data_IF_535490510575
#
_entry.id   IF_535490510575
#
_cell.length_a   1.000
_cell.length_b   1.000
_cell.length_c   1.000
_cell.angle_alpha   90.00
_cell.angle_beta   90.00
_cell.angle_gamma   90.00
#
_symmetry.space_group_name_H-M   'P 1'
#
loop_
_entity.id
_entity.type
_entity.pdbx_description
1 polymer ?
#
# COMPACT_ATOMS: atom_id res chain seq x y z
N UNK A 1 24.41 -14.43 -17.04
CA UNK A 1 24.99 -15.09 -16.44
C UNK A 1 23.50 -15.81 -16.75
N UNK A 2 23.48 -17.23 -17.47
CA UNK A 2 21.96 -17.98 -17.40
C UNK A 2 21.68 -18.67 -16.03
N UNK A 3 20.30 -18.09 -15.88
CA UNK A 3 19.71 -18.43 -14.68
C UNK A 3 19.48 -19.70 -14.57
N UNK A 4 19.39 -20.92 -13.28
CA UNK A 4 18.94 -21.98 -13.29
C UNK A 4 17.73 -22.01 -12.61
N UNK A 5 16.81 -22.84 -12.54
CA UNK A 5 15.48 -23.41 -12.10
C UNK A 5 15.64 -22.63 -10.49
N UNK A 6 16.50 -22.90 -9.52
CA UNK A 6 16.49 -22.12 -8.53
C UNK A 6 16.83 -20.54 -8.33
N UNK A 7 17.14 -20.57 -9.33
CA UNK A 7 17.37 -19.12 -9.13
C UNK A 7 15.84 -18.50 -8.91
N UNK A 8 14.49 -18.74 -10.32
CA UNK A 8 13.49 -18.34 -10.30
C UNK A 8 12.59 -18.58 -8.95
N UNK A 9 12.93 -19.85 -8.81
CA UNK A 9 12.10 -20.28 -7.11
C UNK A 9 12.55 -19.11 -6.64
N UNK A 10 13.94 -18.93 -5.97
CA UNK A 10 14.36 -17.82 -4.82
C UNK A 10 13.77 -16.55 -5.43
N UNK A 11 13.50 -15.73 -6.75
CA UNK A 11 12.91 -14.98 -7.30
C UNK A 11 11.50 -14.96 -6.94
N UNK A 12 11.04 -16.25 -7.23
CA UNK A 12 9.03 -16.05 -6.94
C UNK A 12 9.15 -16.01 -4.63
N UNK A 13 9.93 -16.90 -3.99
CA UNK A 13 9.89 -16.15 -2.71
C UNK A 13 10.30 -14.94 -2.19
N UNK A 14 10.99 -14.26 -2.98
CA UNK A 14 11.32 -12.82 -3.07
C UNK A 14 10.04 -12.32 -3.51
N UNK A 15 9.11 -12.46 -4.67
CA UNK A 15 7.90 -12.14 -4.77
C UNK A 15 6.69 -11.99 -3.90
N UNK A 16 6.47 -13.44 -3.12
CA UNK A 16 5.90 -13.97 -2.02
C UNK A 16 5.85 -12.61 -1.26
N UNK A 17 7.58 -12.90 -0.46
CA UNK A 17 7.21 -11.46 0.22
C UNK A 17 6.85 -10.18 0.27
N UNK A 18 6.94 -9.84 -0.97
CA UNK A 18 6.51 -8.80 -1.54
C UNK A 18 5.37 -8.16 -1.33
N UNK A 19 4.42 -9.45 -1.99
CA UNK A 19 3.07 -9.04 -1.94
C UNK A 19 2.83 -9.46 -0.86
N UNK A 20 3.16 -9.57 -0.02
CA UNK A 20 3.18 -10.19 1.41
C UNK A 20 3.00 -8.60 2.19
N UNK A 21 3.88 -7.55 2.07
CA UNK A 21 3.91 -6.45 2.28
C UNK A 21 3.01 -5.59 1.56
N UNK A 22 2.79 -5.75 0.38
CA UNK A 22 2.04 -4.72 -0.36
C UNK A 22 0.34 -4.96 -0.41
N UNK A 23 -0.03 -6.15 0.63
CA UNK A 23 -1.44 -6.48 1.16
C UNK A 23 -1.45 -5.76 2.69
N UNK A 24 -0.13 -5.28 3.31
CA UNK A 24 -0.08 -5.14 4.66
C UNK A 24 -0.20 -3.26 4.56
N UNK A 25 -1.05 -2.71 5.39
CA UNK A 25 -0.67 -0.96 5.12
C UNK A 25 0.39 -0.90 5.80
N UNK A 26 1.27 0.45 5.35
CA UNK A 26 2.53 0.87 6.03
C UNK A 26 3.47 0.08 5.57
N UNK A 27 3.42 -1.03 4.61
CA UNK A 27 4.86 -1.81 4.14
C UNK A 27 4.84 -1.51 3.04
N UNK A 28 5.78 -1.53 2.32
CA UNK A 28 5.89 -1.30 0.76
C UNK A 28 7.06 -2.30 0.43
N UNK A 29 6.05 -2.70 -0.70
CA UNK A 29 7.10 -4.32 -1.46
C UNK A 29 8.21 -3.70 -2.26
N UNK A 30 8.33 -2.45 -2.28
CA UNK A 30 9.73 -1.66 -2.71
C UNK A 30 10.78 -1.95 -2.08
N UNK A 31 10.36 -1.92 -0.39
CA UNK A 31 11.00 -1.68 0.24
C UNK A 31 11.94 -3.51 0.64
N UNK A 32 11.15 -4.29 0.16
CA UNK A 32 10.96 -5.77 0.27
C UNK A 32 12.29 -5.88 -0.82
N UNK A 33 11.84 -5.39 -1.84
CA UNK A 33 12.56 -5.72 -3.38
C UNK A 33 13.85 -5.34 -3.14
N UNK A 34 14.31 -4.07 -2.32
CA UNK A 34 15.29 -3.27 -2.06
C UNK A 34 16.26 -4.42 -0.88
N UNK A 35 15.62 -5.07 -0.35
CA UNK A 35 16.41 -5.64 0.94
C UNK A 35 16.53 -7.06 0.29
N UNK A 36 15.63 -7.71 -0.85
CA UNK A 36 16.30 -8.49 -1.18
C UNK A 36 16.83 -8.51 -2.21
N UNK A 37 17.43 -7.60 -2.70
CA UNK A 37 18.52 -7.51 -3.93
C UNK A 37 17.93 -7.61 -5.25
N UNK A 38 16.65 -7.58 -5.08
CA UNK A 38 15.83 -7.39 -6.21
C UNK A 38 15.40 -6.35 -7.37
N UNK A 39 15.35 -4.77 -6.49
CA UNK A 39 15.10 -4.08 -7.12
C UNK A 39 15.88 -3.47 -8.11
N UNK A 40 16.67 -3.13 -8.25
CA UNK A 40 18.02 -2.83 -9.26
C UNK A 40 17.18 -3.40 -10.53
N UNK A 41 17.17 -4.57 -10.63
CA UNK A 41 16.46 -5.54 -11.81
C UNK A 41 15.43 -5.43 -11.90
N UNK A 42 14.80 -5.16 -11.05
CA UNK A 42 13.11 -5.02 -11.07
C UNK A 42 12.78 -3.57 -12.07
N UNK A 43 13.60 -2.51 -11.79
CA UNK A 43 13.04 -1.33 -11.95
C UNK A 43 14.38 -0.96 -13.89
N UNK A 44 15.43 -1.91 -13.46
CA UNK A 44 15.92 -1.96 -14.60
C UNK A 44 14.99 -2.77 -15.75
N UNK A 45 14.28 -3.59 -15.58
CA UNK A 45 13.33 -4.79 -16.11
C UNK A 45 11.78 -4.40 -16.48
N UNK A 46 11.38 -3.43 -15.94
CA UNK A 46 10.13 -2.25 -15.67
C UNK A 46 10.29 -1.13 -17.46
N UNK A 47 11.41 -0.23 -17.22
CA UNK A 47 12.61 0.84 -17.83
C UNK A 47 12.23 0.14 -19.30
N UNK A 48 12.62 -1.08 -19.11
CA UNK A 48 12.42 -1.48 -21.18
C UNK A 48 11.20 -1.73 -21.61
N UNK A 49 10.23 -1.68 -20.52
CA UNK A 49 8.79 -1.52 -21.09
C UNK A 49 8.07 -0.58 -21.34
N UNK A 50 8.73 -0.16 -22.72
CA UNK A 50 8.36 1.18 -23.58
C UNK A 50 8.20 0.53 -24.92
N UNK A 51 7.95 1.75 -25.50
CA UNK A 51 7.57 1.94 -27.10
C UNK A 51 8.37 1.00 -28.20
N UNK A 52 9.98 0.65 -27.86
CA UNK A 52 10.57 -0.33 -28.04
C UNK A 52 10.17 -1.81 -28.16
N UNK A 53 10.34 -1.94 -26.92
CA UNK A 53 9.04 -3.57 -26.45
C UNK A 53 7.73 -3.87 -27.57
N UNK A 54 7.33 -2.80 -27.52
CA UNK A 54 6.13 -2.45 -28.08
C UNK A 54 6.11 -3.46 -29.61
N UNK A 55 7.31 -2.64 -30.57
CA UNK A 55 7.83 -2.53 -32.11
C UNK A 55 8.43 -4.09 -31.99
N UNK A 56 9.64 -4.35 -31.10
CA UNK A 56 9.73 -6.09 -31.15
C UNK A 56 8.49 -6.83 -30.76
N UNK A 57 7.66 -6.46 -30.32
CA UNK A 57 6.78 -7.79 -30.04
C UNK A 57 5.58 -7.71 -31.19
N UNK A 58 5.31 -6.84 -32.29
CA UNK A 58 4.67 -6.55 -33.52
C UNK A 58 5.89 -6.94 -34.73
N UNK A 59 7.21 -7.29 -34.71
CA UNK A 59 8.01 -7.08 -35.78
C UNK A 59 8.56 -8.33 -35.22
N UNK A 60 9.38 -8.75 -34.58
CA UNK A 60 10.28 -10.02 -34.21
C UNK A 60 9.45 -11.20 -33.27
N UNK A 61 8.59 -11.00 -32.87
CA UNK A 61 7.36 -11.84 -32.52
C UNK A 61 7.61 -11.56 -31.18
N UNK A 62 7.00 -12.28 -30.02
CA UNK A 62 6.86 -12.61 -28.60
C UNK A 62 8.17 -13.32 -28.13
N UNK A 63 8.82 -14.25 -28.67
CA UNK A 63 10.25 -14.92 -28.30
C UNK A 63 10.91 -13.25 -27.55
N UNK A 64 11.10 -12.47 -28.89
CA UNK A 64 12.14 -11.43 -28.74
C UNK A 64 11.79 -10.73 -27.92
N UNK A 65 10.50 -10.34 -27.56
CA UNK A 65 10.36 -9.07 -27.12
C UNK A 65 9.92 -9.93 -25.40
N UNK A 66 9.63 -10.91 -24.97
CA UNK A 66 10.08 -11.69 -24.13
C UNK A 66 11.09 -11.59 -23.18
N UNK A 67 12.26 -11.91 -24.09
CA UNK A 67 13.58 -11.98 -24.16
C UNK A 67 14.22 -10.15 -23.12
N UNK A 68 13.64 -9.33 -24.11
CA UNK A 68 14.13 -8.03 -24.25
C UNK A 68 13.28 -7.40 -23.14
N UNK A 69 12.17 -7.89 -22.19
CA UNK A 69 11.86 -7.63 -21.50
C UNK A 69 12.32 -8.25 -20.05
N UNK A 70 13.04 -8.89 -20.01
CA UNK A 70 13.56 -10.39 -18.91
C UNK A 70 12.32 -10.97 -18.48
N UNK A 71 11.36 -11.49 -19.66
CA UNK A 71 10.17 -11.58 -18.85
C UNK A 71 9.91 -13.14 -17.68
N UNK A 72 11.51 -13.96 -18.09
CA UNK A 72 11.42 -15.42 -17.07
C UNK A 72 11.52 -14.20 -15.43
N UNK A 73 12.36 -13.33 -15.60
CA UNK A 73 12.37 -12.89 -13.89
C UNK A 73 10.47 -12.29 -13.98
N UNK A 74 9.92 -11.77 -14.86
CA UNK A 74 8.60 -11.12 -14.31
C UNK A 74 7.95 -12.56 -14.03
N UNK A 75 7.99 -13.20 -14.79
CA UNK A 75 7.10 -14.15 -14.60
C UNK A 75 7.23 -14.77 -13.03
N UNK A 76 8.31 -15.44 -12.81
CA UNK A 76 9.02 -16.29 -11.53
C UNK A 76 8.44 -15.00 -10.49
N UNK A 77 8.65 -13.79 -10.59
CA UNK A 77 8.14 -12.43 -10.00
C UNK A 77 6.42 -12.28 -9.07
N UNK A 78 6.00 -12.09 -10.31
CA UNK A 78 4.63 -11.60 -10.37
C UNK A 78 3.77 -13.20 -9.99
N UNK A 79 4.93 -14.69 -10.49
CA UNK A 79 3.43 -15.59 -9.88
C UNK A 79 4.08 -15.34 -8.02
N UNK A 80 5.30 -15.44 -7.67
CA UNK A 80 5.15 -15.00 -5.82
C UNK A 80 4.27 -14.01 -5.50
N UNK A 81 4.06 -12.96 -6.18
CA UNK A 81 3.42 -11.73 -6.06
C UNK A 81 1.94 -11.87 -6.00
N UNK A 82 1.25 -12.79 -6.93
CA UNK A 82 -0.18 -12.95 -6.86
C UNK A 82 -0.44 -14.41 -5.81
N UNK A 83 0.48 -15.04 -5.68
CA UNK A 83 0.40 -16.24 -5.17
C UNK A 83 0.30 -15.95 -3.71
N UNK A 84 0.87 -14.91 -3.35
CA UNK A 84 0.60 -14.45 -2.01
C UNK A 84 -0.07 -13.01 -2.18
N UNK A 85 -0.68 -12.47 -2.82
CA UNK A 85 -1.75 -11.57 -2.94
C UNK A 85 -3.04 -12.29 -2.51
N UNK A 86 -3.39 -13.52 -3.43
CA UNK A 86 -4.65 -14.46 -3.60
C UNK A 86 -4.76 -15.17 -1.95
N UNK A 87 -3.62 -16.06 -1.59
CA UNK A 87 -3.24 -16.53 -0.34
C UNK A 87 -4.02 -15.83 0.79
N UNK A 88 -3.49 -14.50 0.94
CA UNK A 88 -3.54 -13.50 2.11
C UNK A 88 -4.54 -12.63 1.87
N UNK A 89 -5.29 -12.36 0.93
CA UNK A 89 -6.60 -11.71 0.64
C UNK A 89 -7.65 -12.52 1.38
N UNK A 90 -7.44 -13.52 1.71
CA UNK A 90 -8.99 -14.19 2.00
C UNK A 90 -8.95 -14.51 3.65
N UNK A 91 -7.28 -14.49 3.85
CA UNK A 91 -7.14 -14.31 5.66
C UNK A 91 -7.27 -13.07 5.68
N UNK A 92 -6.74 -11.72 5.13
CA UNK A 92 -7.14 -10.29 5.98
C UNK A 92 -8.06 -10.18 5.70
N UNK A 93 -8.84 -10.55 4.50
CA UNK A 93 -10.78 -10.89 4.83
C UNK A 93 -11.17 -10.90 5.93
N UNK A 94 -11.03 -12.30 6.36
CA UNK A 94 -11.17 -13.14 7.70
C UNK A 94 -10.58 -12.25 8.99
N UNK A 95 -9.39 -11.99 8.84
CA UNK A 95 -9.19 -11.18 10.33
C UNK A 95 -9.67 -10.27 10.24
N UNK A 96 -9.78 -9.13 9.43
CA UNK A 96 -10.62 -8.07 9.37
C UNK A 96 -11.98 -8.30 9.29
N UNK A 97 -12.63 -8.86 9.38
CA UNK A 97 -13.85 -9.21 9.98
C UNK A 97 -14.26 -9.85 11.32
N UNK A 98 -13.17 -10.91 11.61
CA UNK A 98 -13.24 -11.67 12.73
C UNK A 98 -12.38 -11.32 14.22
N UNK A 99 -11.63 -10.22 13.59
CA UNK A 99 -10.10 -9.58 14.44
C UNK A 99 -10.43 -8.04 14.50
N UNK A 100 -11.13 -7.37 13.65
CA UNK A 100 -10.62 -5.84 13.66
C UNK A 100 -10.04 -5.38 14.19
N UNK A 101 -10.02 -5.12 16.23
CA UNK A 101 -9.05 -4.35 16.81
C UNK A 101 -8.02 -4.74 17.04
N UNK A 102 -7.67 -6.20 16.80
CA UNK A 102 -6.42 -6.52 16.88
C UNK A 102 -5.46 -5.65 15.03
N UNK A 103 -6.30 -6.05 13.81
CA UNK A 103 -5.29 -6.02 13.04
C UNK A 103 -5.13 -4.35 12.42
N UNK A 104 -6.76 -3.74 12.93
CA UNK A 104 -6.31 -2.09 12.95
C UNK A 104 -5.29 -1.81 14.23
N UNK A 105 -5.11 -2.41 14.85
CA UNK A 105 -4.04 -2.02 16.08
C UNK A 105 -2.83 -2.26 15.24
N UNK A 106 -2.58 -3.15 14.75
CA UNK A 106 -1.04 -3.76 14.01
C UNK A 106 -0.87 -2.40 13.05
N UNK A 107 -1.79 -2.45 11.99
CA UNK A 107 -1.66 -1.43 11.09
C UNK A 107 -1.73 0.06 11.79
N UNK A 108 -2.13 0.21 12.62
CA UNK A 108 -1.92 1.81 13.51
C UNK A 108 -0.59 1.84 13.89
N UNK A 109 -0.06 0.98 14.56
CA UNK A 109 1.46 0.55 15.02
C UNK A 109 2.31 0.83 13.65
N UNK A 110 2.06 0.17 12.52
CA UNK A 110 3.25 0.57 11.68
C UNK A 110 3.22 1.67 10.86
N UNK A 111 1.67 2.28 10.64
CA UNK A 111 1.79 3.86 10.84
C UNK A 111 2.43 4.58 11.47
N UNK A 112 2.34 4.63 12.56
CA UNK A 112 3.35 5.51 13.73
C UNK A 112 4.72 5.06 13.41
N UNK A 113 4.92 3.81 13.13
CA UNK A 113 6.60 3.70 12.77
C UNK A 113 7.00 4.51 11.76
N UNK A 114 5.90 4.01 10.35
CA UNK A 114 6.49 5.18 9.11
C UNK A 114 6.79 6.44 9.29
N UNK A 115 5.69 7.16 10.28
CA UNK A 115 5.25 8.48 10.45
C UNK A 115 7.16 9.22 10.77
N UNK A 116 7.19 8.42 11.83
CA UNK A 116 8.63 8.09 13.17
C UNK A 116 9.90 8.16 11.93
N UNK A 117 9.67 7.44 11.11
CA UNK A 117 10.99 7.39 10.14
C UNK A 117 10.91 8.63 8.85
N UNK A 118 9.97 8.87 8.48
CA UNK A 118 9.49 9.98 7.10
C UNK A 118 9.68 11.53 7.80
N UNK A 119 9.08 11.35 8.90
CA UNK A 119 9.85 12.87 9.96
C UNK A 119 11.76 12.82 9.94
N UNK A 120 12.11 12.24 10.00
CA UNK A 120 13.51 11.92 10.38
C UNK A 120 14.44 12.15 8.91
N UNK A 121 13.46 11.78 7.89
CA UNK A 121 14.70 12.08 6.98
C UNK A 121 14.34 13.94 6.39
N UNK A 122 13.19 14.54 6.94
CA UNK A 122 12.97 15.94 6.63
C UNK A 122 14.37 16.39 7.42
N UNK A 123 15.19 17.31 6.12
CA UNK A 123 16.79 17.63 6.86
C UNK A 123 16.60 19.11 7.01
N UNK A 124 15.34 19.58 6.51
CA UNK A 124 15.29 21.41 7.04
C UNK A 124 13.96 21.42 7.21
N UNK A 125 14.13 22.02 8.30
CA UNK A 125 12.08 22.69 8.72
C UNK A 125 12.59 24.65 8.56
N UNK A 126 11.55 24.45 7.95
CA UNK A 126 11.37 25.96 7.35
C UNK A 126 9.66 26.10 7.71
N UNK A 127 9.21 27.53 7.30
CA UNK A 127 7.96 27.74 7.88
C UNK A 127 6.89 26.59 6.85
N UNK A 128 7.40 27.03 5.79
CA UNK A 128 6.64 26.17 4.58
C UNK A 128 6.39 24.97 4.56
N UNK A 129 7.30 23.56 5.24
CA UNK A 129 7.40 22.23 5.81
C UNK A 129 6.35 22.33 7.00
N UNK A 130 6.56 23.19 7.88
CA UNK A 130 4.96 22.89 8.88
C UNK A 130 3.59 23.41 8.31
N UNK A 131 3.88 23.81 7.59
CA UNK A 131 2.27 24.57 6.70
C UNK A 131 1.78 23.50 5.83
N UNK A 132 2.84 22.91 5.36
CA UNK A 132 2.25 21.76 4.14
C UNK A 132 2.07 20.42 4.96
N UNK A 133 2.69 20.21 6.06
CA UNK A 133 2.19 19.18 7.05
C UNK A 133 1.29 18.91 7.85
N UNK A 134 0.88 20.45 8.14
CA UNK A 134 -0.42 20.88 8.75
C UNK A 134 -1.32 20.47 7.79
N UNK A 135 -1.29 21.21 6.72
CA UNK A 135 -2.50 21.38 5.55
C UNK A 135 -2.60 19.97 5.10
N UNK A 136 -1.36 19.28 4.99
CA UNK A 136 -1.81 17.47 4.67
C UNK A 136 -2.73 16.53 5.41
N UNK A 137 -2.31 16.89 6.82
CA UNK A 137 -2.97 15.51 7.77
C UNK A 137 -4.32 16.46 8.03
N UNK A 138 -4.67 18.12 7.98
CA UNK A 138 -5.98 18.66 7.75
C UNK A 138 -6.83 17.77 6.44
N UNK A 139 -6.15 17.76 5.79
CA UNK A 139 -7.00 17.58 4.55
C UNK A 139 -7.06 15.71 4.63
N UNK A 140 -6.42 15.44 4.83
CA UNK A 140 -6.00 13.44 5.13
C UNK A 140 -7.39 13.45 6.24
N UNK A 141 -7.32 13.97 7.45
CA UNK A 141 -8.14 14.04 8.58
C UNK A 141 -9.84 13.91 7.69
N UNK A 142 -10.02 14.98 7.26
CA UNK A 142 -11.34 15.44 6.25
C UNK A 142 -11.82 14.25 5.69
N UNK A 143 -10.76 13.77 4.82
CA UNK A 143 -11.25 12.55 4.02
C UNK A 143 -11.47 11.54 4.71
N UNK A 144 -11.13 10.95 6.01
CA UNK A 144 -11.38 9.84 6.71
C UNK A 144 -12.85 10.25 7.37
N UNK A 145 -13.25 11.02 7.33
CA UNK A 145 -14.38 11.35 8.31
C UNK A 145 -15.69 12.03 7.00
N UNK A 146 -15.85 12.52 5.89
CA UNK A 146 -16.36 12.35 5.42
C UNK A 146 -16.79 11.15 4.50
N UNK A 147 -18.06 11.02 4.45
CA UNK A 147 -18.82 9.79 4.29
C UNK A 147 -18.44 9.52 2.66
N UNK A 148 -17.64 8.25 2.49
CA UNK A 148 -17.14 7.58 0.92
C UNK A 148 -17.78 8.62 0.12
N UNK A 149 -17.16 9.42 -0.80
CA UNK A 149 -17.79 9.04 -2.20
C UNK A 149 -19.19 7.59 -2.74
N UNK A 150 -18.46 6.80 -2.24
CA UNK A 150 -18.40 5.44 -2.54
C UNK A 150 -20.18 4.82 -1.92
N UNK A 151 -20.97 5.71 -1.93
CA UNK A 151 -22.47 5.64 -2.41
C UNK A 151 -22.38 4.85 -4.14
N UNK A 152 -21.11 5.28 -4.52
CA UNK A 152 -21.13 4.94 -5.99
C UNK A 152 -20.09 3.79 -6.42
N UNK A 153 -20.49 1.98 -6.17
CA UNK A 153 -19.56 1.46 -6.22
C UNK A 153 -19.21 1.43 -7.79
N UNK A 154 -18.86 2.24 -8.58
CA UNK A 154 -18.59 2.85 -9.93
C UNK A 154 -17.39 2.27 -10.20
N UNK A 155 -17.07 1.41 -11.64
CA UNK A 155 -15.42 0.64 -11.58
C UNK A 155 -14.73 2.03 -12.02
N UNK A 156 -15.13 3.08 -12.44
CA UNK A 156 -14.11 4.60 -12.04
C UNK A 156 -13.34 4.80 -11.11
N UNK A 157 -14.39 4.51 -9.89
CA UNK A 157 -13.69 5.07 -8.78
C UNK A 157 -12.80 3.66 -8.26
N UNK A 158 -12.57 2.58 -8.81
CA UNK A 158 -11.28 1.57 -8.67
C UNK A 158 -10.34 1.70 -9.52
N UNK A 159 -10.94 2.55 -10.65
CA UNK A 159 -9.83 2.79 -11.55
C UNK A 159 -9.00 3.50 -10.81
N UNK A 160 -9.29 5.18 -10.54
CA UNK A 160 -8.59 5.62 -9.72
C UNK A 160 -7.86 5.26 -8.70
N UNK A 161 -8.33 4.41 -7.99
CA UNK A 161 -7.76 4.15 -6.24
C UNK A 161 -6.83 3.22 -7.19
N UNK A 162 -6.68 2.33 -8.21
CA UNK A 162 -5.39 1.61 -8.34
C UNK A 162 -4.50 2.46 -9.05
N UNK A 163 -4.76 3.86 -9.98
CA UNK A 163 -3.76 4.59 -10.27
C UNK A 163 -3.16 5.45 -9.31
N UNK A 164 -4.27 5.56 -8.11
CA UNK A 164 -3.45 6.89 -6.87
C UNK A 164 -2.24 5.02 -5.46
N UNK A 165 -3.02 4.26 -5.78
CA UNK A 165 -2.27 3.07 -5.17
C UNK A 165 -0.91 3.29 -5.61
N UNK A 166 -0.50 2.61 -6.74
CA UNK A 166 0.50 2.45 -7.46
C UNK A 166 1.31 3.58 -7.68
N UNK A 167 0.88 4.44 -7.53
CA UNK A 167 1.97 5.77 -7.36
C UNK A 167 2.42 6.05 -5.97
N UNK A 168 1.86 5.74 -5.14
CA UNK A 168 2.08 5.71 -3.61
C UNK A 168 3.39 4.38 -3.42
N UNK A 169 3.18 3.66 -3.78
CA UNK A 169 4.38 2.35 -3.93
C UNK A 169 5.43 2.93 -4.80
N UNK A 170 5.93 3.38 -5.61
CA UNK A 170 6.99 3.95 -6.43
C UNK A 170 7.85 4.55 -5.11
N UNK A 171 7.53 5.14 -3.92
CA UNK A 171 7.99 5.67 -3.25
C UNK A 171 8.58 5.29 -2.22
N UNK A 172 10.12 5.28 -2.01
CA UNK A 172 10.00 3.95 -1.13
C UNK A 172 9.52 4.75 0.63
N UNK A 173 9.07 3.89 1.35
CA UNK A 173 8.41 3.97 3.12
C UNK A 173 6.61 4.07 2.58
N UNK A 174 6.05 4.22 1.35
CA UNK A 174 4.85 4.37 1.13
C UNK A 174 4.02 3.34 0.34
N UNK A 175 2.91 2.81 1.19
CA UNK A 175 2.66 1.94 0.76
C UNK A 175 1.44 1.51 -0.29
N UNK A 176 1.29 1.22 -1.31
CA UNK A 176 0.03 1.46 -1.75
C UNK A 176 -1.52 1.11 -1.14
N UNK A 177 -1.62 -0.37 -0.66
CA UNK A 177 -2.46 -0.21 0.41
C UNK A 177 -3.09 0.88 1.80
N UNK A 178 -2.16 1.62 1.91
CA UNK A 178 -2.44 2.65 2.54
C UNK A 178 -3.51 3.73 2.19
N UNK A 179 -2.62 3.89 0.95
CA UNK A 179 -3.98 4.66 0.13
C UNK A 179 -5.22 3.86 -0.26
N UNK A 180 -5.25 2.78 -0.58
CA UNK A 180 -7.06 2.17 -0.47
C UNK A 180 -7.02 2.09 0.54
N UNK A 181 -6.95 2.18 1.69
CA UNK A 181 -7.72 2.22 3.10
C UNK A 181 -8.30 3.27 3.14
N UNK A 182 -7.68 4.72 3.24
CA UNK A 182 -7.33 5.98 3.14
C UNK A 182 -8.86 6.20 2.20
N UNK A 183 -8.67 5.50 1.05
CA UNK A 183 -10.02 5.83 0.13
C UNK A 183 -10.93 4.93 0.30
N UNK A 184 -10.58 4.03 1.39
CA UNK A 184 -12.11 3.15 1.46
C UNK A 184 -12.64 2.13 0.99
N UNK A 185 -11.20 1.87 -0.29
CA UNK A 185 -11.23 0.66 -1.14
C UNK A 185 -10.84 -0.85 -0.35
N UNK A 186 -10.12 -0.58 -0.17
CA UNK A 186 -9.16 -1.71 0.64
C UNK A 186 -10.26 -3.14 0.70
N UNK A 187 -10.88 -3.16 1.38
CA UNK A 187 -11.83 -4.40 1.45
C UNK A 187 -12.92 -4.61 0.24
N UNK A 188 -12.85 -3.72 -0.55
CA UNK A 188 -13.40 -3.99 -1.94
C UNK A 188 -12.48 -4.47 -2.91
N UNK A 189 -11.48 -3.96 -2.79
CA UNK A 189 -10.38 -4.82 -3.64
C UNK A 189 -9.78 -6.16 -2.72
N UNK A 190 -9.57 -6.70 -1.85
CA UNK A 190 -9.25 -7.72 -0.78
C UNK A 190 -10.56 -8.98 -1.26
N UNK A 191 -11.82 -8.00 -1.27
CA UNK A 191 -13.01 -9.12 -2.00
C UNK A 191 -12.86 -9.29 -3.13
N UNK A 192 -12.88 -8.27 -3.93
CA UNK A 192 -12.76 -8.58 -5.82
C UNK A 192 -11.00 -10.20 -5.40
N UNK A 193 -10.21 -9.83 -4.85
CA UNK A 193 -8.98 -10.91 -4.96
C UNK A 193 -9.62 -12.16 -4.09
N UNK A 194 -10.06 -11.65 -3.51
CA UNK A 194 -10.63 -13.40 -2.46
C UNK A 194 -11.94 -14.06 -3.45
N UNK A 195 -12.96 -13.75 -4.30
CA UNK A 195 -14.15 -14.13 -5.09
C UNK A 195 -13.71 -14.35 -6.70
N UNK A 196 -12.52 -13.89 -7.27
CA UNK A 196 -12.09 -13.99 -8.30
C UNK A 196 -13.16 -12.57 -9.00
N UNK A 197 -13.57 -11.67 -9.01
CA UNK A 197 -13.96 -10.60 -9.48
C UNK A 197 -13.04 -10.00 -10.66
N UNK A 198 -12.85 -10.50 -11.83
CA UNK A 198 -11.79 -10.35 -12.55
C UNK A 198 -11.86 -8.78 -13.38
N UNK A 199 -13.53 -8.77 -13.18
CA UNK A 199 -13.83 -7.09 -13.74
C UNK A 199 -13.33 -6.31 -12.65
N UNK A 200 -13.57 -6.08 -11.63
CA UNK A 200 -13.13 -5.40 -10.95
C UNK A 200 -11.85 -5.48 -10.74
N UNK A 201 -11.14 -6.20 -10.84
CA UNK A 201 -9.53 -6.47 -10.62
C UNK A 201 -8.70 -6.18 -12.03
N UNK A 202 -9.07 -6.16 -13.32
CA UNK A 202 -9.12 -5.37 -14.38
C UNK A 202 -9.04 -4.45 -14.14
N UNK A 203 -9.93 -3.67 -14.01
CA UNK A 203 -10.17 -2.04 -13.67
C UNK A 203 -9.26 -1.34 -13.29
N UNK A 204 -8.66 -2.52 -11.89
CA UNK A 204 -7.74 -1.41 -10.58
C UNK A 204 -6.55 -1.34 -11.50
N UNK A 205 -6.17 -2.80 -12.13
CA UNK A 205 -5.08 -3.33 -12.31
C UNK A 205 -4.56 -2.25 -13.97
N UNK A 206 -6.08 -2.04 -14.56
CA UNK A 206 -5.87 -0.95 -15.95
C UNK A 206 -5.88 0.50 -15.58
N UNK A 207 -5.92 1.09 -13.98
CA UNK A 207 -5.81 2.08 -13.08
C UNK A 207 -4.46 2.22 -12.60
N UNK A 208 -3.97 1.27 -12.21
CA UNK A 208 -2.10 0.61 -12.10
C UNK A 208 -1.85 1.14 -13.31
N UNK A 209 -1.54 0.83 -14.12
CA UNK A 209 -0.98 0.70 -15.26
C UNK A 209 -0.67 2.10 -15.74
N UNK A 210 -2.06 3.01 -15.93
CA UNK A 210 -2.11 4.20 -16.44
C UNK A 210 -1.45 5.23 -15.26
N UNK A 211 -1.94 5.40 -14.24
CA UNK A 211 -1.17 5.83 -12.68
C UNK A 211 0.25 5.65 -12.94
N UNK A 212 1.00 4.40 -13.09
CA UNK A 212 2.54 5.21 -13.32
C UNK A 212 3.05 5.01 -14.04
N UNK A 213 2.40 5.13 -15.38
CA UNK A 213 3.18 5.78 -16.67
C UNK A 213 2.53 7.19 -16.67
N UNK A 214 1.88 7.45 -16.05
CA UNK A 214 1.38 9.38 -15.69
C UNK A 214 1.91 9.28 -14.52
N UNK A 215 2.04 9.62 -13.86
CA UNK A 215 2.56 10.17 -12.32
C UNK A 215 4.47 9.71 -12.07
N UNK A 216 4.82 8.98 -12.78
CA UNK A 216 6.11 8.51 -12.32
C UNK A 216 6.73 9.99 -12.60
N UNK A 217 6.66 10.50 -13.56
CA UNK A 217 7.44 11.94 -14.17
C UNK A 217 7.30 12.88 -13.06
N UNK A 218 5.94 13.23 -12.77
CA UNK A 218 5.70 14.41 -11.70
C UNK A 218 5.95 13.95 -10.42
N UNK A 219 5.95 12.70 -9.76
CA UNK A 219 6.55 12.32 -8.18
C UNK A 219 7.99 12.87 -8.62
N UNK A 220 9.05 11.90 -9.32
CA UNK A 220 10.43 12.23 -9.40
C UNK A 220 10.91 13.90 -9.40
N UNK A 221 10.22 14.21 -10.18
CA UNK A 221 10.38 15.99 -10.35
C UNK A 221 9.83 16.92 -9.11
N UNK A 222 8.95 16.31 -8.16
CA UNK A 222 8.71 16.46 -6.99
C UNK A 222 9.69 16.18 -5.93
N UNK A 223 10.36 15.35 -5.80
CA UNK A 223 10.95 14.56 -4.83
C UNK A 223 12.43 15.45 -5.30
N UNK A 224 12.73 15.59 -6.89
CA UNK A 224 14.18 16.24 -7.00
C UNK A 224 13.94 17.96 -6.73
N UNK A 225 12.65 18.40 -6.67
CA UNK A 225 12.85 20.11 -6.86
C UNK A 225 12.39 20.40 -5.30
N UNK A 226 11.26 19.37 -4.76
CA UNK A 226 10.82 20.02 -3.76
C UNK A 226 10.82 19.33 -2.33
N UNK A 227 11.86 17.79 -2.05
CA UNK A 227 12.43 16.73 -1.14
C UNK A 227 11.61 17.01 -0.05
N UNK A 228 12.35 18.09 0.68
CA UNK A 228 11.27 18.65 2.22
C UNK A 228 9.86 18.85 1.92
N UNK A 229 9.25 19.47 1.47
CA UNK A 229 7.60 19.14 1.01
C UNK A 229 6.97 18.26 0.74
N UNK A 230 7.58 17.68 -0.01
CA UNK A 230 7.06 16.39 -0.31
C UNK A 230 7.25 15.31 0.94
N UNK A 231 7.83 15.39 1.42
CA UNK A 231 8.38 14.32 2.87
C UNK A 231 7.48 14.98 3.55
N UNK A 232 7.26 16.36 3.81
CA UNK A 232 6.72 16.82 4.86
C UNK A 232 5.04 16.54 4.38
N UNK A 233 4.93 16.94 3.33
CA UNK A 233 3.04 16.52 2.54
C UNK A 233 2.82 14.94 3.18
N UNK A 234 3.94 13.79 2.47
CA UNK A 234 3.37 12.28 2.72
C UNK A 234 3.31 12.52 4.58
N UNK A 235 4.04 13.09 5.03
CA UNK A 235 4.07 12.43 6.99
C UNK A 235 2.71 13.15 7.42
N UNK A 236 2.79 14.46 7.16
CA UNK A 236 0.77 15.17 7.27
C UNK A 236 0.27 14.53 6.66
N UNK A 237 0.24 13.72 5.81
CA UNK A 237 -0.95 12.98 5.21
C UNK A 237 -1.12 11.17 6.31
N UNK A 238 -0.07 10.80 5.75
CA UNK A 238 0.05 10.07 7.19
C UNK A 238 -0.50 9.93 8.61
N UNK A 239 -0.13 11.22 9.09
CA UNK A 239 -0.56 11.48 10.50
C UNK A 239 -2.56 11.74 10.45
N UNK A 240 -2.62 12.85 9.30
CA UNK A 240 -4.02 12.63 9.20
C UNK A 240 -4.82 11.40 9.15
N UNK A 241 -4.46 10.16 8.69
CA UNK A 241 -4.99 9.83 8.29
C UNK A 241 -5.38 8.14 8.85
N UNK A 242 -4.39 8.43 10.42
CA UNK A 242 -4.51 7.55 11.34
C UNK A 242 -5.68 7.25 11.97
N UNK A 243 -6.18 8.01 12.11
CA UNK A 243 -7.78 8.36 12.33
C UNK A 243 -8.45 6.97 11.67
N UNK A 244 -8.41 6.76 10.29
CA UNK A 244 -8.97 5.78 9.75
C UNK A 244 -8.30 4.65 10.19
N UNK A 245 -7.37 3.96 10.00
CA UNK A 245 -6.89 3.13 10.73
C UNK A 245 -6.75 2.83 12.35
N UNK A 246 -7.41 3.79 13.10
CA UNK A 246 -7.54 3.47 14.70
C UNK A 246 -8.96 2.66 14.66
N UNK A 247 -7.80 1.64 15.75
CA UNK A 247 -8.82 0.15 16.47
C UNK A 247 -10.29 0.23 16.60
N UNK A 248 -10.55 1.06 17.75
CA UNK A 248 -12.18 1.63 18.18
C UNK A 248 -13.30 2.14 17.29
N UNK A 249 -14.18 2.32 16.69
CA UNK A 249 -14.73 2.79 15.58
C UNK A 249 -16.54 2.09 15.41
N UNK A 250 -17.26 3.00 15.87
CA UNK A 250 -18.17 2.69 16.18
C UNK A 250 -19.14 2.76 14.50
N UNK A 251 -19.88 1.44 13.93
CA UNK A 251 -20.91 2.09 12.79
C UNK A 251 -21.71 3.07 12.74
N UNK A 252 -21.99 3.89 12.02
CA UNK A 252 -22.53 5.14 11.99
C UNK A 252 -23.88 4.98 10.75
N UNK A 253 -23.18 4.22 9.44
CA UNK A 253 -24.03 4.58 8.15
C UNK A 253 -23.73 2.79 8.15
N UNK A 254 -25.05 1.54 7.50
CA UNK A 254 -24.94 0.48 7.42
C UNK A 254 -25.77 0.65 6.47
N UNK A 255 -25.35 0.09 5.55
CA UNK A 255 -26.19 -0.42 3.94
C UNK A 255 -26.93 -1.00 4.61
N UNK A 256 -28.83 -0.57 3.99
CA UNK A 256 -30.00 -1.37 4.48
C UNK A 256 -29.55 -2.99 3.69
N UNK A 257 -29.38 -3.04 2.62
CA UNK A 257 -30.01 -4.02 1.78
C UNK A 257 -28.24 -5.36 2.15
N UNK A 258 -27.15 -5.00 2.42
CA UNK A 258 -26.79 -5.84 2.87
C UNK A 258 -25.43 -6.27 4.01
N UNK A 259 -26.25 -4.99 4.73
CA UNK A 259 -25.55 -5.25 6.65
C UNK A 259 -24.20 -4.58 6.37
N UNK A 260 -23.51 -3.52 5.18
CA UNK A 260 -22.17 -3.13 5.30
C UNK A 260 -21.77 -1.78 5.99
N UNK A 261 -20.78 -1.92 6.28
CA UNK A 261 -20.86 -0.36 7.34
C UNK A 261 -20.48 0.52 5.92
N UNK A 262 -21.03 1.90 6.04
CA UNK A 262 -20.78 2.57 4.66
C UNK A 262 -19.87 3.61 5.34
N UNK A 263 -20.49 3.90 6.80
CA UNK A 263 -19.31 4.93 7.16
C UNK A 263 -19.13 4.78 8.99
N UNK A 264 -17.79 4.72 9.60
CA UNK A 264 -17.50 4.46 10.67
C UNK A 264 -17.21 5.64 11.42
N UNK A 265 -17.21 6.26 12.80
CA UNK A 265 -16.73 6.98 14.02
C UNK A 265 -15.59 6.34 14.62
N UNK A 266 -14.12 7.29 14.71
CA UNK A 266 -13.45 7.13 15.61
C UNK A 266 -14.16 7.54 16.52
N UNK A 267 -13.74 6.55 18.09
CA UNK A 267 -14.21 6.82 19.17
C UNK A 267 -13.02 6.20 20.40
N UNK A 268 -13.05 6.89 21.52
CA UNK A 268 -12.01 6.28 22.80
C UNK A 268 -12.33 4.91 23.24
N UNK A 269 -11.02 4.44 23.83
CA UNK A 269 -11.64 3.02 23.81
C UNK A 269 -12.40 3.02 25.17
N UNK A 270 -11.98 4.24 26.35
CA UNK A 270 -12.67 4.50 27.28
C UNK A 270 -14.26 4.11 26.96
N UNK A 271 -14.51 4.83 25.99
CA UNK A 271 -16.42 4.76 25.92
C UNK A 271 -16.91 3.69 24.89
N UNK A 272 -15.82 2.92 24.35
CA UNK A 272 -16.40 1.82 23.25
C UNK A 272 -17.13 0.96 23.50
N UNK A 273 -16.44 0.11 24.65
CA UNK A 273 -17.86 -0.83 25.35
C UNK A 273 -19.06 -0.15 25.72
N UNK A 274 -19.59 1.57 25.87
CA UNK A 274 -20.25 1.68 26.23
C UNK A 274 -21.42 1.65 24.89
N UNK A 275 -20.74 1.76 23.95
CA UNK A 275 -20.96 2.46 22.18
C UNK A 275 -21.31 0.96 21.78
N UNK A 276 -20.44 0.39 21.16
CA UNK A 276 -20.94 -0.58 20.38
C UNK A 276 -20.87 -1.98 21.53
N UNK A 277 -20.97 -2.25 22.95
CA UNK A 277 -21.33 -3.47 23.50
C UNK A 277 -20.50 -4.38 23.86
N UNK A 278 -19.53 -4.03 22.87
CA UNK A 278 -17.82 -4.98 22.46
C UNK A 278 -16.74 -4.31 23.72
N UNK A 279 -16.55 -5.46 24.24
CA UNK A 279 -14.94 -5.39 24.81
C UNK A 279 -13.90 -4.61 23.72
N UNK A 280 -13.20 -3.57 24.32
CA UNK A 280 -11.90 -3.06 23.81
C UNK A 280 -10.80 -3.93 23.27
N UNK A 281 -10.91 -4.77 24.31
CA UNK A 281 -9.33 -5.34 24.20
C UNK A 281 -8.05 -4.98 24.21
N UNK A 282 -7.95 -3.70 25.30
CA UNK A 282 -6.81 -2.90 24.78
C UNK A 282 -5.77 -3.60 25.06
N UNK A 283 -5.20 -4.90 26.02
CA UNK A 283 -4.37 -5.35 25.89
C UNK A 283 -3.50 -6.17 24.52
N UNK A 284 -4.13 -6.63 23.84
CA UNK A 284 -4.18 -7.11 22.91
C UNK A 284 -4.01 -6.09 21.74
N UNK A 285 -4.32 -5.03 21.79
CA UNK A 285 -4.80 -3.97 20.71
C UNK A 285 -3.18 -3.24 21.17
N UNK A 286 -2.33 -2.54 22.29
CA UNK A 286 -1.50 -2.27 22.69
C UNK A 286 -0.12 -3.30 22.28
N UNK A 287 -0.75 -4.38 22.47
CA UNK A 287 0.58 -5.39 22.27
C UNK A 287 0.61 -5.12 20.67
N UNK A 288 -0.30 -6.06 19.42
CA UNK A 288 -0.38 -5.67 18.45
C UNK A 288 0.27 -4.34 17.91
N UNK A 289 -0.16 -3.45 18.20
CA UNK A 289 0.49 -2.15 17.70
C UNK A 289 1.74 -1.49 17.81
N UNK A 290 2.62 -2.55 19.35
CA UNK A 290 3.73 -2.24 19.84
C UNK A 290 4.37 -3.29 18.88
N UNK A 291 4.20 -4.34 18.13
CA UNK A 291 4.87 -5.41 17.30
C UNK A 291 4.76 -5.12 16.15
N UNK A 292 3.63 -4.18 15.87
CA UNK A 292 3.39 -3.37 14.37
C UNK A 292 4.36 -2.37 14.11
N UNK A 293 4.47 -1.63 14.95
CA UNK A 293 5.38 -0.37 15.01
C UNK A 293 7.16 -1.02 15.40
N UNK A 294 7.18 -2.12 16.00
CA UNK A 294 8.83 -2.71 15.93
C UNK A 294 8.93 -3.47 14.51
N UNK A 295 8.07 -3.97 14.19
CA UNK A 295 8.08 -4.74 12.90
C UNK A 295 8.81 -3.94 11.86
N UNK A 296 7.99 -2.28 11.54
CA UNK A 296 8.57 -1.58 10.59
C UNK A 296 9.87 -0.84 11.04
N UNK A 297 10.01 -0.84 12.27
CA UNK A 297 10.97 -0.22 12.94
C UNK A 297 12.45 -1.21 11.95
N UNK A 298 12.25 -2.45 12.37
CA UNK A 298 13.30 -3.39 12.30
C UNK A 298 13.79 -3.23 10.32
N UNK A 299 12.66 -3.24 10.28
CA UNK A 299 12.81 -3.56 8.74
C UNK A 299 13.74 -2.24 8.41
N UNK A 300 12.97 -1.05 8.17
CA UNK A 300 13.61 -0.12 7.97
C UNK A 300 14.96 0.57 8.31
N UNK A 301 15.28 -0.17 9.58
CA UNK A 301 16.53 -0.04 10.57
C UNK A 301 17.38 -1.41 9.70
N UNK A 302 17.05 -1.92 9.35
CA UNK A 302 17.89 -3.24 8.35
C UNK A 302 18.23 -2.73 6.83
N UNK A 303 17.16 -1.97 6.38
CA UNK A 303 17.31 -1.77 4.90
C UNK A 303 18.42 -0.45 4.60
N UNK A 304 18.24 0.70 6.15
CA UNK A 304 19.07 1.78 5.90
C UNK A 304 20.71 0.84 6.20
N UNK A 305 20.51 -0.02 7.15
CA UNK A 305 22.40 -0.34 7.01
C UNK A 305 23.10 -1.30 5.85
N UNK A 306 21.90 -1.25 4.60
CA UNK A 306 22.07 -2.24 3.75
C UNK A 306 22.21 -0.93 2.50
N UNK A 307 21.73 0.07 2.73
CA UNK A 307 22.45 1.44 1.81
C UNK A 307 23.55 1.78 1.81
N UNK A 308 24.51 1.53 2.88
CA UNK A 308 25.44 2.03 3.10
C UNK A 308 26.41 1.19 2.20
N UNK A 309 26.57 0.17 1.39
CA UNK A 309 26.99 -0.44 0.98
C UNK A 309 27.03 -0.70 -0.73
#
# INVERSE_FOLDING_TARGET
MQRNFFDYITISFKGLAMGAADVVPGVSGGTIAFISGIYEELISSISKINGEALKLLFKDGIVVFWKYINGNFFLALLLGIGTSILSLAKLMRWLLTTYPIMVWAFFFGLMIASVFFLIKEIRRWYIATFLILGLAAVAAYIITIVPPLAGNNGLIFIFFCGALAICAMILPGISGAFILVLLGAYHKVLEALSNWNFTLIAVFGFGAIIGILSFSRALKWFFAKYRELTLAGLTGFIIGSLNKVWPWKEPVITDPENGEVILERSVSPYYFKEITHTEPQLLYAFLLGTVGFFMIYGIEKWANKNKKH
#
